data_IF_394187524031
#
_entry.id   IF_394187524031
#
_cell.length_a   1.000
_cell.length_b   1.000
_cell.length_c   1.000
_cell.angle_alpha   90.00
_cell.angle_beta   90.00
_cell.angle_gamma   90.00
#
_symmetry.space_group_name_H-M   'P 1'
#
loop_
_entity.id
_entity.type
_entity.pdbx_description
1 polymer ?
#
# COMPACT_ATOMS: atom_id res chain seq x y z
N UNK A 1 7.01 16.24 20.85
CA UNK A 1 6.62 16.13 20.10
C UNK A 1 6.94 14.73 19.42
N UNK A 2 8.41 14.56 19.90
CA UNK A 2 8.93 13.42 19.69
C UNK A 2 8.56 12.53 20.19
N UNK A 3 8.13 12.52 21.48
CA UNK A 3 7.47 11.24 22.41
C UNK A 3 6.18 10.31 21.30
N UNK A 4 5.61 11.60 20.40
CA UNK A 4 4.14 10.55 20.40
C UNK A 4 4.25 10.16 19.09
N UNK A 5 5.46 10.25 18.52
CA UNK A 5 5.77 10.28 16.62
C UNK A 5 5.97 8.96 17.53
N UNK A 6 7.43 8.47 18.24
CA UNK A 6 7.81 7.02 18.82
C UNK A 6 6.82 6.25 19.00
N UNK A 7 5.95 6.39 19.67
CA UNK A 7 4.55 5.65 19.94
C UNK A 7 4.02 4.85 18.77
N UNK A 8 3.66 5.93 17.80
CA UNK A 8 2.76 5.56 16.96
C UNK A 8 3.97 4.81 15.82
N UNK A 9 5.12 4.72 15.92
CA UNK A 9 6.22 4.10 14.76
C UNK A 9 6.01 2.92 15.37
N UNK A 10 6.00 2.40 16.52
CA UNK A 10 6.27 1.46 17.69
C UNK A 10 5.39 0.68 17.45
N UNK A 11 3.29 1.39 17.60
CA UNK A 11 2.51 0.47 17.14
C UNK A 11 2.37 0.29 15.71
N UNK A 12 3.04 0.83 15.05
CA UNK A 12 3.11 0.41 13.44
C UNK A 12 4.28 -0.82 13.13
N UNK A 13 4.88 -1.09 13.67
CA UNK A 13 5.91 -2.07 13.88
C UNK A 13 5.47 -3.03 14.07
N UNK A 14 4.47 -2.93 15.94
CA UNK A 14 4.30 -4.16 15.96
C UNK A 14 3.45 -4.95 15.38
N UNK A 15 2.51 -3.96 14.84
CA UNK A 15 1.47 -4.06 14.11
C UNK A 15 1.89 -5.27 12.82
N UNK A 16 2.37 -4.33 11.76
CA UNK A 16 2.98 -5.07 10.79
C UNK A 16 4.36 -6.74 10.96
N UNK A 17 4.80 -6.38 12.10
CA UNK A 17 5.31 -7.28 12.55
C UNK A 17 4.81 -8.73 12.83
N UNK A 18 3.46 -8.44 13.33
CA UNK A 18 2.50 -9.50 13.67
C UNK A 18 1.76 -9.55 12.47
N UNK A 19 1.38 -9.18 12.01
CA UNK A 19 0.68 -9.39 10.31
C UNK A 19 1.84 -10.14 9.20
N UNK A 20 3.28 -9.62 9.77
CA UNK A 20 4.57 -10.33 8.90
C UNK A 20 4.24 -12.06 9.62
N UNK A 21 4.29 -12.52 10.99
CA UNK A 21 4.14 -13.18 11.24
C UNK A 21 3.06 -14.38 11.01
N UNK A 22 1.64 -13.72 11.16
CA UNK A 22 0.53 -14.62 10.87
C UNK A 22 0.52 -15.50 9.51
N UNK A 23 1.07 -14.02 8.46
CA UNK A 23 1.34 -14.80 6.99
C UNK A 23 1.85 -15.42 6.68
N UNK A 24 3.57 -15.80 7.56
CA UNK A 24 4.19 -16.19 7.38
C UNK A 24 3.98 -17.71 7.79
N UNK A 25 3.44 -17.94 8.86
CA UNK A 25 2.94 -19.09 9.40
C UNK A 25 1.48 -19.65 8.59
N UNK A 26 0.69 -18.93 8.33
CA UNK A 26 -0.41 -19.31 7.40
C UNK A 26 0.75 -19.96 5.78
N UNK A 27 1.64 -19.07 5.70
CA UNK A 27 2.28 -19.58 3.89
C UNK A 27 3.25 -20.73 4.35
N UNK A 28 3.69 -21.22 5.30
CA UNK A 28 4.02 -22.41 5.63
C UNK A 28 3.10 -23.69 5.90
N UNK A 29 1.90 -23.04 6.22
CA UNK A 29 0.56 -24.32 6.49
C UNK A 29 0.35 -24.41 5.23
N UNK A 30 -0.15 -23.79 4.40
CA UNK A 30 -0.51 -23.62 2.75
C UNK A 30 0.38 -22.37 1.93
N UNK A 31 1.30 -23.69 1.74
CA UNK A 31 2.61 -22.14 0.43
C UNK A 31 1.75 -22.14 -0.34
N UNK A 32 1.69 -21.21 -0.54
CA UNK A 32 1.57 -20.00 -2.33
C UNK A 32 2.53 -19.16 -2.29
N UNK A 33 3.16 -18.45 -3.15
CA UNK A 33 3.83 -17.27 -3.95
C UNK A 33 3.28 -16.45 -3.60
N UNK A 34 1.77 -16.03 -3.36
CA UNK A 34 1.75 -15.16 -3.02
C UNK A 34 1.44 -14.45 -1.25
N UNK A 35 1.23 -16.08 -0.49
CA UNK A 35 1.17 -15.28 0.57
C UNK A 35 2.50 -15.12 1.18
N UNK A 36 3.62 -16.37 0.89
CA UNK A 36 4.87 -15.39 1.03
C UNK A 36 5.44 -14.32 1.10
N UNK A 37 4.93 -13.76 -0.81
CA UNK A 37 5.35 -12.51 -1.14
C UNK A 37 4.56 -10.96 -0.03
N UNK A 38 3.63 -11.60 0.74
CA UNK A 38 2.39 -10.98 1.61
C UNK A 38 2.97 -10.77 2.90
N UNK A 39 3.64 -12.11 3.67
CA UNK A 39 4.75 -12.20 4.60
C UNK A 39 5.54 -11.25 4.60
N UNK A 40 6.66 -11.03 3.51
CA UNK A 40 7.88 -9.82 3.11
C UNK A 40 7.13 -8.17 3.13
N UNK A 41 6.10 -8.58 2.64
CA UNK A 41 5.99 -7.22 2.37
C UNK A 41 4.93 -6.62 3.49
N UNK A 42 4.38 -7.11 4.65
CA UNK A 42 4.73 -6.73 5.76
C UNK A 42 6.24 -6.63 6.85
N UNK A 43 7.02 -7.86 6.56
CA UNK A 43 8.12 -7.84 7.23
C UNK A 43 8.96 -6.63 6.74
N UNK A 44 8.79 -6.23 5.67
CA UNK A 44 9.53 -4.97 4.96
C UNK A 44 8.54 -3.74 5.65
N UNK A 45 7.62 -3.68 5.60
CA UNK A 45 6.65 -2.33 6.69
C UNK A 45 6.91 -2.17 7.82
N UNK A 46 7.10 -3.51 8.49
CA UNK A 46 7.44 -3.52 9.73
C UNK A 46 9.04 -2.97 10.05
N UNK A 47 10.14 -3.46 9.13
CA UNK A 47 11.33 -2.72 9.00
C UNK A 47 11.30 -1.61 8.88
N UNK A 48 10.63 -0.61 7.58
CA UNK A 48 10.42 0.72 7.19
C UNK A 48 10.35 1.23 8.42
N UNK A 49 9.10 1.62 9.50
CA UNK A 49 8.64 1.71 10.52
C UNK A 49 9.66 1.69 11.67
N UNK A 50 10.42 1.01 11.64
CA UNK A 50 11.69 1.20 12.64
C UNK A 50 13.02 2.08 12.25
N UNK A 51 12.80 2.54 10.83
CA UNK A 51 13.71 3.79 10.67
C UNK A 51 12.87 4.84 9.77
N UNK A 52 11.80 4.69 10.22
CA UNK A 52 10.91 5.69 9.52
C UNK A 52 11.10 7.33 9.77
N UNK A 53 11.02 8.00 8.55
CA UNK A 53 11.24 9.76 8.83
C UNK A 53 10.46 10.18 9.84
N UNK A 54 10.89 11.38 10.65
CA UNK A 54 9.49 12.23 10.85
C UNK A 54 8.56 12.74 10.20
N UNK A 55 7.19 13.09 10.54
CA UNK A 55 6.38 13.33 9.17
C UNK A 55 6.65 15.25 10.09
N UNK A 56 7.22 16.00 8.98
CA UNK A 56 6.65 17.43 9.00
C UNK A 56 5.11 17.89 9.53
N UNK A 57 3.81 17.49 8.97
CA UNK A 57 2.88 17.27 8.86
C UNK A 57 1.96 15.76 8.88
N UNK A 58 1.24 15.66 9.16
CA UNK A 58 0.34 14.42 9.81
C UNK A 58 -1.39 14.31 9.61
N UNK A 59 -2.30 13.72 8.87
CA UNK A 59 -3.06 13.79 9.46
C UNK A 59 -3.44 12.76 10.20
N UNK A 60 -4.37 12.97 11.12
CA UNK A 60 -4.86 12.02 12.05
C UNK A 60 -6.26 11.57 11.49
N UNK A 61 -7.07 12.20 10.61
CA UNK A 61 -8.38 11.17 10.06
C UNK A 61 -8.05 10.49 8.96
N UNK A 62 -6.99 10.74 8.57
CA UNK A 62 -6.50 9.95 7.82
C UNK A 62 -5.72 8.30 7.94
N UNK A 63 -5.63 8.19 9.60
CA UNK A 63 -5.18 7.59 9.70
C UNK A 63 -6.30 6.20 9.66
N UNK A 64 -7.43 6.31 10.10
CA UNK A 64 -8.34 5.34 10.41
C UNK A 64 -9.02 4.88 9.08
N UNK A 65 -8.40 5.35 8.32
CA UNK A 65 -9.33 5.07 7.10
C UNK A 65 -8.13 4.09 6.05
N UNK A 66 -6.42 4.81 6.52
CA UNK A 66 -5.51 3.80 5.98
C UNK A 66 -5.34 2.69 6.98
N UNK A 67 -5.78 2.23 8.16
CA UNK A 67 -5.92 1.30 9.07
C UNK A 67 -7.04 0.56 8.56
N UNK A 68 -8.14 1.11 8.00
CA UNK A 68 -9.14 0.08 7.10
C UNK A 68 -8.41 -0.45 5.79
N UNK A 69 -8.20 0.47 5.12
CA UNK A 69 -7.48 0.31 3.54
C UNK A 69 -6.05 -1.32 4.10
N UNK A 70 -5.69 -0.92 4.91
CA UNK A 70 -4.74 -1.85 5.32
C UNK A 70 -5.07 -3.29 5.50
N UNK A 71 -6.44 -2.95 6.32
CA UNK A 71 -7.25 -4.45 7.13
C UNK A 71 -7.97 -4.92 6.11
N UNK A 72 -8.61 -3.88 4.60
CA UNK A 72 -9.49 -5.17 3.72
C UNK A 72 -8.97 -6.10 2.52
N UNK A 73 -7.49 -6.09 2.40
CA UNK A 73 -7.17 -6.98 1.96
C UNK A 73 -7.09 -8.91 2.69
N UNK A 74 -7.39 -8.46 4.06
CA UNK A 74 -7.82 -9.67 4.81
C UNK A 74 -9.42 -10.23 4.75
N UNK A 75 -9.98 -9.40 4.25
CA UNK A 75 -11.54 -10.37 4.40
C UNK A 75 -11.66 -10.79 3.33
N UNK A 76 -10.85 -11.02 1.97
CA UNK A 76 -10.71 -11.29 1.08
C UNK A 76 -9.97 -12.46 0.87
N UNK A 77 -9.99 -13.64 1.01
CA UNK A 77 -9.54 -15.10 0.88
C UNK A 77 -9.99 -15.67 -0.09
N UNK A 78 -9.11 -16.17 -0.78
CA UNK A 78 -9.27 -16.90 -2.08
C UNK A 78 -7.90 -17.82 -2.15
N UNK A 79 -8.37 -19.44 -2.61
CA UNK A 79 -7.53 -20.67 -2.36
C UNK A 79 -7.84 -21.05 -3.75
N UNK A 80 -8.48 -20.63 -4.64
CA UNK A 80 -8.26 -21.01 -5.77
C UNK A 80 -7.74 -19.64 -6.97
N UNK A 81 -6.87 -19.75 -6.99
CA UNK A 81 -6.22 -18.33 -7.84
C UNK A 81 -5.77 -19.65 -9.14
N UNK A 82 -6.30 -18.85 -9.98
CA UNK A 82 -6.21 -20.12 -11.26
C UNK A 82 -4.63 -19.39 -12.28
N UNK A 83 -4.00 -20.29 -12.51
CA UNK A 83 -2.55 -20.06 -13.12
C UNK A 83 -2.50 -18.73 -14.21
N UNK A 84 -3.23 -18.32 -15.06
CA UNK A 84 -3.51 -17.44 -15.60
C UNK A 84 -3.34 -15.94 -14.97
N UNK A 85 -3.82 -15.78 -13.82
CA UNK A 85 -4.43 -14.80 -12.90
C UNK A 85 -3.14 -14.42 -12.26
N UNK A 86 -1.99 -15.32 -12.05
CA UNK A 86 -1.06 -15.38 -11.31
C UNK A 86 -0.16 -14.34 -11.85
N UNK A 87 -0.08 -14.18 -13.08
CA UNK A 87 0.68 -13.62 -13.71
C UNK A 87 0.38 -11.89 -13.90
N UNK A 88 -0.67 -11.35 -13.43
CA UNK A 88 -0.93 -10.16 -13.32
C UNK A 88 -1.21 -9.56 -12.22
N UNK A 89 -1.04 -10.65 -11.15
CA UNK A 89 -1.30 -10.91 -9.91
C UNK A 89 0.21 -10.49 -9.25
N UNK A 90 1.49 -10.85 -10.32
CA UNK A 90 2.38 -10.60 -9.42
C UNK A 90 3.02 -9.38 -10.07
N UNK A 91 2.75 -8.72 -11.02
CA UNK A 91 2.99 -7.97 -11.77
C UNK A 91 2.40 -6.57 -10.81
N UNK A 92 1.37 -6.57 -10.49
CA UNK A 92 1.01 -5.80 -9.64
C UNK A 92 1.39 -5.63 -8.51
N UNK A 93 1.99 -6.90 -7.75
CA UNK A 93 2.47 -7.09 -6.70
C UNK A 93 4.27 -6.66 -6.14
N UNK A 94 4.59 -6.67 -7.42
CA UNK A 94 6.01 -6.19 -8.08
C UNK A 94 6.08 -4.92 -7.98
N UNK A 95 5.15 -4.14 -8.50
CA UNK A 95 5.01 -2.50 -8.54
C UNK A 95 4.77 -2.02 -7.32
N UNK A 96 4.10 -2.78 -6.16
CA UNK A 96 3.82 -2.81 -4.55
C UNK A 96 5.01 -2.37 -3.87
N UNK A 97 5.95 -3.96 -4.39
CA UNK A 97 7.56 -4.04 -3.47
C UNK A 97 8.23 -2.82 -3.94
N UNK A 98 8.05 -2.62 -5.00
CA UNK A 98 9.07 -1.70 -6.30
C UNK A 98 8.89 0.14 -5.28
N UNK A 99 7.64 -0.02 -5.62
CA UNK A 99 7.25 1.49 -4.89
C UNK A 99 8.04 1.43 -3.41
N UNK A 100 7.06 0.51 -2.55
CA UNK A 100 7.55 0.26 -1.31
C UNK A 100 9.18 0.71 -0.99
N UNK A 101 9.27 -0.10 -1.55
CA UNK A 101 11.63 -0.20 -1.75
C UNK A 101 11.77 1.31 -2.23
N UNK A 102 11.46 2.00 -2.87
CA UNK A 102 11.69 3.41 -3.31
C UNK A 102 11.22 4.50 -2.35
N UNK A 103 10.20 4.33 -1.48
CA UNK A 103 9.50 5.37 -0.57
C UNK A 103 10.34 5.28 0.73
N UNK A 104 10.70 3.76 1.17
CA UNK A 104 11.50 3.32 2.18
C UNK A 104 11.08 4.14 3.76
N UNK A 105 11.82 4.47 4.31
CA UNK A 105 11.65 5.36 5.56
C UNK A 105 10.86 6.35 5.37
N UNK A 106 10.32 6.75 4.30
CA UNK A 106 9.07 7.94 3.87
C UNK A 106 7.95 7.15 3.83
N UNK A 107 7.42 5.89 3.87
CA UNK A 107 6.40 5.04 3.68
C UNK A 107 5.68 5.72 4.78
N UNK A 108 4.30 5.40 4.99
CA UNK A 108 3.06 5.87 5.98
C UNK A 108 1.65 5.37 5.79
N UNK A 109 1.14 4.51 6.60
CA UNK A 109 -0.06 4.31 6.58
C UNK A 109 -1.19 5.58 6.18
N UNK A 110 -0.83 6.62 7.37
CA UNK A 110 -1.87 7.51 7.01
C UNK A 110 -0.79 8.68 6.77
N UNK A 111 -1.55 9.54 5.53
CA UNK A 111 -1.74 10.36 5.21
C UNK A 111 -0.45 11.72 5.39
N UNK A 112 1.33 11.94 5.55
CA UNK A 112 2.16 12.62 6.23
C UNK A 112 2.66 12.87 5.15
N UNK A 113 3.15 14.36 5.09
CA UNK A 113 4.73 14.68 4.61
C UNK A 113 6.04 14.07 4.91
N UNK A 114 6.65 13.35 4.83
CA UNK A 114 7.71 13.27 5.08
C UNK A 114 9.06 12.90 3.95
N UNK A 115 8.82 13.95 3.09
CA UNK A 115 9.96 14.90 1.94
C UNK A 115 9.12 13.64 0.66
N UNK A 116 8.85 14.39 -0.23
CA UNK A 116 8.89 13.67 -1.57
C UNK A 116 9.72 12.70 -2.13
N UNK A 117 9.54 11.86 -3.25
CA UNK A 117 10.04 11.31 -3.66
C UNK A 117 9.57 10.77 -5.09
N UNK A 118 10.77 10.97 -6.23
CA UNK A 118 10.74 11.21 -7.47
C UNK A 118 11.86 10.01 -8.13
N UNK A 119 11.61 9.06 -7.83
CA UNK A 119 12.55 7.82 -8.00
C UNK A 119 11.96 6.11 -8.64
N UNK A 120 12.60 5.55 -8.85
CA UNK A 120 11.88 4.27 -8.89
C UNK A 120 11.11 4.77 -10.01
N UNK A 121 9.69 3.81 -9.89
CA UNK A 121 8.05 4.26 -10.26
C UNK A 121 7.68 5.59 -10.30
N UNK A 122 8.23 6.23 -9.09
CA UNK A 122 7.76 7.49 -8.64
C UNK A 122 8.12 8.70 -10.08
N UNK A 123 9.04 8.27 -10.58
CA UNK A 123 9.09 9.19 -11.87
C UNK A 123 8.34 9.06 -13.55
N UNK A 124 7.37 7.73 -13.08
CA UNK A 124 6.49 7.56 -14.39
C UNK A 124 5.27 8.19 -13.81
N UNK A 125 4.65 7.63 -12.38
CA UNK A 125 3.12 7.89 -11.81
C UNK A 125 3.63 8.96 -10.23
N UNK A 126 2.59 9.04 -9.86
CA UNK A 126 2.88 10.00 -8.40
C UNK A 126 2.69 8.96 -7.69
N UNK A 127 1.54 7.98 -7.97
CA UNK A 127 0.90 6.95 -6.61
C UNK A 127 1.17 5.54 -7.39
N UNK A 128 1.96 5.20 -7.68
CA UNK A 128 2.23 3.93 -7.94
C UNK A 128 2.28 2.69 -7.59
N UNK A 129 2.44 2.73 -6.67
CA UNK A 129 2.14 1.46 -5.39
C UNK A 129 0.60 1.25 -5.33
N UNK A 130 -0.74 2.95 -5.04
CA UNK A 130 -1.82 2.60 -5.02
C UNK A 130 -2.26 1.88 -6.35
N UNK A 131 -1.74 2.18 -7.73
CA UNK A 131 -1.95 1.51 -9.07
C UNK A 131 -1.39 0.10 -8.70
N UNK A 132 -0.39 -0.55 -7.91
CA UNK A 132 0.09 -2.06 -8.10
C UNK A 132 -1.19 -2.97 -7.06
N UNK A 133 -1.49 -1.91 -6.16
CA UNK A 133 -2.93 -2.23 -5.34
C UNK A 133 -4.05 -2.88 -6.16
N UNK A 134 -4.18 -1.43 -6.86
CA UNK A 134 -5.62 -1.76 -7.85
C UNK A 134 -6.02 -3.16 -8.64
N UNK A 135 -4.31 -3.13 -9.22
CA UNK A 135 -4.15 -4.26 -10.15
C UNK A 135 -3.73 -5.68 -9.64
N UNK A 136 -3.51 -6.01 -8.20
CA UNK A 136 -3.52 -6.90 -7.72
C UNK A 136 -4.97 -6.97 -7.08
N UNK A 137 -5.90 -5.95 -6.65
CA UNK A 137 -7.34 -6.24 -6.40
C UNK A 137 -8.23 -6.87 -7.52
N UNK A 138 -8.07 -5.95 -8.54
CA UNK A 138 -8.79 -6.33 -9.66
C UNK A 138 -8.56 -8.61 -9.79
N UNK A 139 -7.58 -8.28 -9.89
CA UNK A 139 -6.91 -9.81 -10.09
C UNK A 139 -7.84 -10.72 -9.16
N UNK A 140 -8.06 -10.05 -8.04
CA UNK A 140 -9.01 -10.90 -6.95
C UNK A 140 -10.34 -10.85 -6.78
N UNK A 141 -10.73 -10.08 -7.39
CA UNK A 141 -12.32 -10.05 -7.69
C UNK A 141 -12.53 -10.97 -8.99
N UNK A 142 -11.73 -11.27 -9.84
CA UNK A 142 -11.70 -11.76 -10.87
C UNK A 142 -11.57 -13.23 -10.71
N UNK A 143 -10.83 -13.74 -9.85
CA UNK A 143 -10.28 -14.75 -8.58
C UNK A 143 -11.23 -15.21 -7.54
N UNK A 144 -12.47 -14.31 -7.63
CA UNK A 144 -13.27 -14.69 -5.67
C UNK A 144 -14.47 -15.30 -6.26
N UNK A 145 -14.91 -16.44 -6.04
CA UNK A 145 -16.29 -16.71 -5.76
C UNK A 145 -17.11 -16.22 -5.46
N UNK A 146 -17.08 -15.09 -4.62
CA UNK A 146 -18.16 -14.19 -4.17
C UNK A 146 -17.84 -12.37 -4.46
N UNK A 147 -17.78 -12.78 -5.94
CA UNK A 147 -17.75 -11.58 -6.70
C UNK A 147 -18.76 -10.28 -5.89
N UNK A 148 -19.82 -10.54 -5.70
CA UNK A 148 -20.32 -8.91 -5.08
C UNK A 148 -19.28 -8.65 -4.05
N UNK A 149 -19.17 -9.80 -2.83
CA UNK A 149 -18.51 -8.72 -1.70
C UNK A 149 -16.92 -8.01 -2.25
N UNK A 150 -16.48 -9.03 -2.97
CA UNK A 150 -15.19 -8.71 -3.87
C UNK A 150 -15.23 -7.46 -4.22
N UNK A 151 -16.20 -7.04 -5.37
CA UNK A 151 -16.57 -5.72 -5.64
C UNK A 151 -16.73 -4.39 -5.24
N UNK A 152 -17.46 -4.80 -3.85
CA UNK A 152 -17.70 -3.70 -2.81
C UNK A 152 -16.42 -3.28 -2.12
N UNK A 153 -15.83 -4.59 -1.82
CA UNK A 153 -14.66 -4.18 -1.06
C UNK A 153 -13.64 -3.15 -2.01
N UNK A 154 -13.91 -3.61 -3.05
CA UNK A 154 -12.81 -3.27 -4.39
C UNK A 154 -12.73 -1.59 -4.43
N UNK A 155 -14.09 -1.20 -4.44
CA UNK A 155 -15.25 -0.18 -4.80
C UNK A 155 -14.62 1.19 -3.44
N UNK A 156 -14.88 0.27 -2.30
CA UNK A 156 -13.71 0.89 -0.97
C UNK A 156 -12.66 1.42 -0.74
N UNK A 157 -11.83 0.61 -1.82
CA UNK A 157 -10.38 0.30 -1.42
C UNK A 157 -10.34 1.30 -2.32
N UNK A 158 -10.71 1.69 -3.86
CA UNK A 158 -10.60 2.78 -4.67
C UNK A 158 -11.08 3.84 -4.44
N UNK A 159 -12.24 4.23 -3.20
CA UNK A 159 -12.46 5.10 -2.46
C UNK A 159 -11.45 6.03 -1.61
N UNK A 160 -11.02 5.05 -0.74
CA UNK A 160 -10.13 5.32 0.17
C UNK A 160 -9.18 5.89 -0.71
N UNK A 161 -8.21 5.29 -1.66
CA UNK A 161 -6.97 5.47 -2.20
C UNK A 161 -7.14 7.05 -2.54
N UNK A 162 -8.41 7.31 -3.38
CA UNK A 162 -8.26 8.37 -4.10
C UNK A 162 -8.26 9.46 -3.43
N UNK A 163 -9.36 9.20 -2.18
CA UNK A 163 -9.13 10.50 -0.85
C UNK A 163 -7.71 10.20 -0.21
N UNK A 164 -6.83 9.45 0.12
CA UNK A 164 -5.64 9.40 0.33
C UNK A 164 -4.77 9.99 -0.66
N UNK A 165 -4.73 9.88 -2.11
CA UNK A 165 -3.95 10.46 -2.54
C UNK A 165 -4.40 12.13 -2.68
N UNK A 166 -5.65 12.66 -2.37
CA UNK A 166 -5.89 13.72 -2.47
C UNK A 166 -5.57 14.66 -1.45
N UNK A 167 -5.48 14.32 -0.32
CA UNK A 167 -5.29 14.39 0.95
C UNK A 167 -3.19 14.49 1.08
N UNK A 168 -2.76 13.44 0.27
CA UNK A 168 -1.34 13.43 0.69
C UNK A 168 -0.31 14.82 -0.49
N UNK A 169 -1.39 14.56 -2.18
CA UNK A 169 -0.82 15.38 -2.97
C UNK A 169 -1.22 17.13 -2.02
N UNK A 170 -1.62 17.57 -1.27
CA UNK A 170 -1.96 18.99 -0.64
C UNK A 170 -0.94 19.00 0.78
N UNK A 171 -0.30 17.70 1.50
CA UNK A 171 0.11 18.08 2.19
C UNK A 171 1.44 17.86 2.30
N UNK A 172 2.44 17.27 1.07
CA UNK A 172 3.51 17.04 0.84
C UNK A 172 4.50 18.44 0.20
N UNK A 173 5.02 18.87 0.61
CA UNK A 173 5.95 20.31 0.21
C UNK A 173 7.11 20.23 -0.84
N UNK A 174 6.44 20.98 -1.53
CA UNK A 174 7.31 20.75 -3.48
C UNK A 174 6.51 20.12 -4.18
N UNK A 175 5.20 19.65 -3.59
CA UNK A 175 4.85 18.87 -4.59
C UNK A 175 3.97 19.51 -5.98
N UNK A 176 3.15 20.88 -5.90
CA UNK A 176 3.02 21.30 -7.24
C UNK A 176 4.32 21.84 -8.28
N UNK A 177 5.84 21.64 -7.40
CA UNK A 177 6.93 21.20 -8.77
C UNK A 177 6.82 19.76 -9.56
N UNK A 178 6.46 19.24 -8.61
CA UNK A 178 6.53 17.94 -9.15
C UNK A 178 5.54 17.59 -10.09
N UNK A 179 4.23 17.60 -9.67
CA UNK A 179 2.85 17.42 -10.68
C UNK A 179 3.44 18.03 -12.49
N UNK A 180 4.51 18.71 -12.13
CA UNK A 180 4.76 19.57 -13.73
C UNK A 180 5.51 18.23 -14.34
N UNK A 181 6.38 17.46 -13.22
CA UNK A 181 7.37 16.38 -14.42
C UNK A 181 7.04 15.24 -14.21
N UNK A 182 6.03 14.84 -13.57
CA UNK A 182 5.02 13.73 -13.57
C UNK A 182 3.43 14.33 -13.45
N UNK A 183 2.88 14.06 -14.63
CA UNK A 183 1.35 14.81 -14.89
C UNK A 183 0.44 13.76 -14.26
N UNK A 184 1.08 12.13 -14.37
CA UNK A 184 -0.28 11.34 -13.76
C UNK A 184 0.09 10.62 -12.67
N UNK A 185 -1.39 10.92 -12.15
CA UNK A 185 -1.45 10.13 -10.54
C UNK A 185 -1.16 8.89 -10.16
N UNK A 186 -2.36 7.82 -11.56
CA UNK A 186 -2.55 6.40 -11.75
C UNK A 186 -2.52 5.83 -12.57
N UNK A 187 -3.10 6.49 -13.73
CA UNK A 187 -3.22 6.09 -15.17
C UNK A 187 -2.75 7.19 -15.86
N UNK A 188 -1.65 7.18 -17.30
CA UNK A 188 -1.18 7.52 -17.88
C UNK A 188 -2.34 7.81 -19.23
N UNK A 189 -2.68 9.42 -19.47
CA UNK A 189 -3.16 9.80 -20.00
C UNK A 189 -5.20 10.01 -19.69
N UNK A 190 -4.99 9.07 -18.29
CA UNK A 190 -6.62 9.44 -17.85
C UNK A 190 -6.76 10.18 -16.11
N UNK A 191 -5.96 9.92 -15.55
CA UNK A 191 -5.30 10.82 -14.04
C UNK A 191 -4.54 10.64 -13.54
#
# INVERSE_FOLDING_TARGET
MIRKDRLRDLAGFGFFLFAALVAGLSAWDQPSILAWLYAIHNGLLAFFYTRRKPAKNYDRSGLWLGMIAAFLPFMTTNNQMRWYLLVPALAGYALILWSLLTLGPRFGVAPADRGLTARGPYRFLRHPMYLGELMFRLVMILASPQVVSAILLSLTLVFIQCWRILREEKMIEGYACYTRIVPWRLVPGLW
#
